data_IF_606178814706
#
_entry.id   IF_606178814706
#
_cell.length_a   1.000
_cell.length_b   1.000
_cell.length_c   1.000
_cell.angle_alpha   90.00
_cell.angle_beta   90.00
_cell.angle_gamma   90.00
#
_symmetry.space_group_name_H-M   'P 1'
#
loop_
_entity.id
_entity.type
_entity.pdbx_description
1 polymer ?
#
# COMPACT_ATOMS: atom_id res chain seq x y z
N UNK A 1 -21.51 6.24 13.83
CA UNK A 1 -20.45 7.35 14.49
C UNK A 1 -19.57 7.10 14.95
N UNK A 2 -18.82 8.10 13.66
CA UNK A 2 -17.48 8.12 14.06
C UNK A 2 -17.03 9.24 14.89
N UNK A 3 -15.92 8.90 15.67
CA UNK A 3 -15.18 9.53 16.96
C UNK A 3 -13.90 9.55 17.04
N UNK A 4 -13.39 10.66 15.96
CA UNK A 4 -11.92 11.13 16.79
C UNK A 4 -11.28 11.16 18.17
N UNK A 5 -10.36 10.73 18.49
CA UNK A 5 -10.32 10.39 19.88
C UNK A 5 -8.64 10.89 19.86
N UNK A 6 -7.95 11.20 19.15
CA UNK A 6 -6.49 11.84 19.28
C UNK A 6 -6.10 12.24 17.75
N UNK A 7 -5.74 13.20 17.78
CA UNK A 7 -4.95 14.08 16.12
C UNK A 7 -3.56 14.35 16.67
N UNK A 8 -2.68 14.06 15.63
CA UNK A 8 -0.87 14.47 16.10
C UNK A 8 -1.16 15.03 14.80
N UNK A 9 -0.54 16.35 14.59
CA UNK A 9 0.08 17.02 13.94
C UNK A 9 1.54 16.97 13.38
N UNK A 10 1.16 16.22 12.26
CA UNK A 10 2.38 15.60 11.21
C UNK A 10 2.32 16.26 10.00
N UNK A 11 3.47 16.76 9.52
CA UNK A 11 3.68 17.16 8.02
C UNK A 11 4.66 16.56 7.19
N UNK A 12 5.02 16.51 5.75
CA UNK A 12 5.57 15.76 5.09
C UNK A 12 5.79 14.33 5.27
N UNK A 13 4.57 13.62 5.57
CA UNK A 13 4.60 12.21 5.29
C UNK A 13 4.02 11.42 4.08
N UNK A 14 4.59 10.30 3.93
CA UNK A 14 4.06 9.62 2.80
C UNK A 14 3.27 8.07 2.95
N UNK A 15 2.93 7.12 1.91
CA UNK A 15 2.50 6.40 2.07
C UNK A 15 3.04 5.13 2.95
N UNK A 16 4.14 4.99 2.86
CA UNK A 16 4.65 4.04 3.86
C UNK A 16 5.19 4.47 4.95
N UNK A 17 4.73 5.61 5.79
CA UNK A 17 4.81 6.59 7.20
C UNK A 17 4.19 5.57 8.33
N UNK A 18 3.16 4.84 7.83
CA UNK A 18 2.06 4.44 9.52
C UNK A 18 2.98 3.21 9.48
N UNK A 19 3.21 3.27 10.41
CA UNK A 19 4.27 2.03 11.63
C UNK A 19 3.44 1.53 12.69
N UNK A 20 3.15 0.41 13.04
CA UNK A 20 3.28 -0.47 14.40
C UNK A 20 3.89 -1.82 14.95
N UNK A 21 4.47 -1.46 16.47
CA UNK A 21 4.80 -2.77 16.73
C UNK A 21 4.11 -3.20 17.66
N UNK A 22 3.76 -4.52 17.88
CA UNK A 22 2.84 -4.90 19.41
C UNK A 22 4.09 -5.19 20.15
N UNK A 23 3.68 -4.53 21.58
CA UNK A 23 4.36 -4.02 22.79
C UNK A 23 5.47 -2.98 22.61
N UNK A 24 4.81 -1.89 22.00
CA UNK A 24 5.60 -0.56 21.68
C UNK A 24 4.86 0.53 22.62
N UNK A 25 5.11 1.27 22.30
CA UNK A 25 4.26 2.14 23.30
C UNK A 25 3.22 2.58 23.46
N UNK A 26 2.23 2.72 24.50
CA UNK A 26 0.96 2.68 24.44
C UNK A 26 0.15 1.76 23.41
N UNK A 27 -0.19 2.71 22.16
CA UNK A 27 -1.12 2.25 21.05
C UNK A 27 0.48 1.14 20.14
N UNK A 28 1.34 1.56 20.12
CA UNK A 28 2.58 1.05 19.53
C UNK A 28 2.51 1.48 18.36
N UNK A 29 2.26 2.51 18.06
CA UNK A 29 1.85 3.37 16.92
C UNK A 29 2.73 4.58 16.37
N UNK A 30 3.49 4.35 15.25
CA UNK A 30 4.21 5.25 15.14
C UNK A 30 4.31 5.76 13.68
N UNK A 31 4.85 6.68 13.06
CA UNK A 31 4.85 7.24 11.35
C UNK A 31 6.34 8.26 11.74
N UNK A 32 6.61 7.83 10.11
CA UNK A 32 7.60 8.52 9.33
C UNK A 32 7.63 9.22 8.45
N UNK A 33 8.07 10.79 8.49
CA UNK A 33 8.20 11.70 7.76
C UNK A 33 9.05 11.57 6.83
N UNK A 34 8.86 12.10 5.38
CA UNK A 34 10.22 12.57 4.89
C UNK A 34 11.41 12.95 5.11
N UNK A 35 11.66 14.17 6.02
CA UNK A 35 12.73 13.96 6.73
C UNK A 35 13.16 13.40 7.81
N UNK A 36 12.44 12.04 7.82
CA UNK A 36 13.19 11.23 8.86
C UNK A 36 13.03 11.11 10.44
N UNK A 37 11.95 12.02 10.25
CA UNK A 37 11.54 12.29 11.75
C UNK A 37 10.46 10.64 12.09
N UNK A 38 11.03 10.08 13.41
CA UNK A 38 9.88 9.02 13.69
C UNK A 38 8.91 9.75 15.08
N UNK A 39 7.90 9.81 14.60
CA UNK A 39 6.76 10.43 16.24
C UNK A 39 5.98 9.35 16.38
N UNK A 40 6.22 8.63 17.83
CA UNK A 40 5.07 7.91 18.26
C UNK A 40 3.83 8.34 18.82
N UNK A 41 2.58 8.08 18.06
CA UNK A 41 1.45 8.50 18.51
C UNK A 41 1.05 8.61 20.17
N UNK A 42 1.51 8.29 20.73
CA UNK A 42 1.53 8.31 21.94
C UNK A 42 2.46 9.22 23.16
N UNK A 43 3.38 9.77 22.21
CA UNK A 43 4.13 11.13 22.64
C UNK A 43 4.96 11.89 21.42
N UNK A 44 3.99 12.50 21.23
CA UNK A 44 4.27 13.35 20.20
C UNK A 44 5.03 14.43 20.41
N UNK A 45 5.07 14.51 21.33
CA UNK A 45 6.02 15.78 22.35
C UNK A 45 8.00 15.40 21.90
N UNK A 46 8.56 14.34 21.58
CA UNK A 46 9.70 13.76 21.68
C UNK A 46 10.33 12.56 20.22
N UNK A 47 9.60 13.97 18.93
CA UNK A 47 10.20 13.28 17.88
C UNK A 47 11.48 12.64 17.90
N UNK A 48 12.07 11.58 17.33
CA UNK A 48 13.55 10.87 16.87
C UNK A 48 13.73 10.89 15.77
N UNK A 49 15.01 11.86 15.55
CA UNK A 49 15.58 12.47 14.03
C UNK A 49 16.50 11.34 13.97
N UNK A 50 16.31 10.16 12.75
CA UNK A 50 16.60 9.03 12.31
C UNK A 50 17.92 9.49 11.85
N UNK A 51 18.20 10.57 11.08
CA UNK A 51 18.96 10.61 10.27
C UNK A 51 20.19 11.77 11.15
N UNK A 52 20.08 12.36 12.35
CA UNK A 52 20.83 12.24 13.50
C UNK A 52 21.44 10.93 13.91
N UNK A 53 21.31 9.76 13.62
CA UNK A 53 21.84 8.45 14.05
C UNK A 53 22.53 8.01 12.51
N UNK A 54 22.68 8.62 11.61
CA UNK A 54 23.46 8.09 10.57
C UNK A 54 24.97 8.99 10.83
N UNK A 55 26.37 8.12 10.50
CA UNK A 55 27.63 8.89 10.40
C UNK A 55 26.82 9.73 8.33
N UNK A 56 26.21 9.71 8.43
CA UNK A 56 25.97 10.33 6.72
C UNK A 56 26.15 12.09 6.59
N UNK A 57 27.64 12.09 6.22
CA UNK A 57 27.84 13.55 5.68
C UNK A 57 26.77 14.13 4.46
N UNK A 58 26.27 15.35 4.96
CA UNK A 58 25.32 15.97 4.52
C UNK A 58 25.67 17.23 4.11
N UNK A 59 26.72 17.33 2.58
CA UNK A 59 26.71 18.92 2.49
C UNK A 59 25.76 19.99 2.37
N UNK A 60 26.16 21.13 2.42
CA UNK A 60 25.78 22.08 2.73
C UNK A 60 24.07 22.47 1.90
N UNK A 61 24.56 21.94 0.51
CA UNK A 61 23.35 22.03 -0.37
C UNK A 61 22.80 20.45 -0.53
N UNK A 62 23.16 19.92 0.02
CA UNK A 62 21.92 18.26 0.07
C UNK A 62 20.89 17.73 0.96
N UNK A 63 19.78 17.59 0.48
CA UNK A 63 18.66 17.21 1.04
C UNK A 63 18.59 15.33 1.03
N UNK A 64 18.39 14.94 2.32
CA UNK A 64 18.50 13.60 2.80
C UNK A 64 16.41 13.49 2.66
N UNK A 65 16.47 12.47 1.86
CA UNK A 65 14.97 12.32 1.55
C UNK A 65 15.00 10.62 2.06
N UNK A 66 13.51 10.72 2.90
CA UNK A 66 13.42 9.06 3.16
C UNK A 66 12.40 8.97 2.43
N UNK A 67 12.27 7.50 1.61
CA UNK A 67 11.57 7.28 0.28
C UNK A 67 10.72 6.02 0.45
N UNK A 68 10.94 5.07 1.43
CA UNK A 68 9.98 4.07 2.02
C UNK A 68 10.46 3.53 3.38
N UNK A 69 9.98 2.88 4.14
CA UNK A 69 10.18 2.23 5.55
C UNK A 69 9.21 1.25 5.67
N UNK A 70 9.84 -0.33 6.16
CA UNK A 70 8.71 -0.84 6.86
C UNK A 70 9.06 -1.53 7.98
N UNK A 71 8.30 -2.16 8.73
CA UNK A 71 8.72 -2.08 10.47
C UNK A 71 8.00 -3.85 10.45
N UNK A 72 8.73 -4.25 11.38
CA UNK A 72 8.29 -5.59 12.10
C UNK A 72 8.87 -6.09 13.34
N UNK A 73 8.31 -6.45 14.03
CA UNK A 73 8.46 -7.04 15.12
C UNK A 73 9.56 -8.03 15.42
N UNK A 74 10.52 -7.44 16.57
CA UNK A 74 11.73 -8.63 16.38
C UNK A 74 12.28 -8.48 17.96
N UNK A 75 11.76 -9.54 18.70
CA UNK A 75 11.95 -9.50 20.36
C UNK A 75 13.61 -10.24 20.71
N UNK A 76 14.30 -9.10 20.79
CA UNK A 76 15.87 -9.60 21.92
C UNK A 76 15.96 -9.02 23.35
N UNK A 77 17.26 -9.49 23.91
CA UNK A 77 16.31 -9.17 25.22
C UNK A 77 16.65 -7.35 25.59
N UNK A 78 16.68 -6.48 24.50
CA UNK A 78 16.74 -4.82 24.39
C UNK A 78 16.10 -4.67 23.29
N UNK A 79 15.48 -5.39 22.43
CA UNK A 79 14.25 -4.65 21.17
C UNK A 79 13.14 -5.49 21.21
N UNK A 80 12.23 -4.30 20.79
CA UNK A 80 10.94 -4.65 20.27
C UNK A 80 10.66 -5.00 19.35
N UNK A 81 11.34 -4.27 18.06
CA UNK A 81 10.90 -4.05 16.84
C UNK A 81 12.11 -3.62 15.84
N UNK A 82 12.43 -3.66 14.33
CA UNK A 82 12.88 -2.85 13.52
C UNK A 82 12.45 -2.40 13.03
N UNK A 83 13.03 -1.33 12.17
CA UNK A 83 12.35 -0.68 11.11
C UNK A 83 13.33 -0.42 9.87
N UNK A 84 13.09 -1.43 9.31
CA UNK A 84 14.14 -0.54 7.84
C UNK A 84 13.76 0.20 6.74
N UNK A 85 14.25 1.32 6.57
CA UNK A 85 14.45 2.28 5.58
C UNK A 85 14.84 2.37 4.50
N UNK A 86 14.72 3.49 3.43
CA UNK A 86 15.38 3.76 2.27
C UNK A 86 15.78 4.98 2.08
N UNK A 87 16.67 5.34 1.49
CA UNK A 87 17.03 7.18 1.88
C UNK A 87 17.56 7.69 0.35
N UNK A 88 17.25 8.84 -0.04
CA UNK A 88 17.95 9.28 -1.34
C UNK A 88 18.51 10.54 -0.65
N UNK A 89 19.98 11.02 -0.99
CA UNK A 89 20.47 11.88 -1.06
C UNK A 89 20.47 12.54 -2.24
N UNK A 90 19.55 13.73 -2.16
CA UNK A 90 19.37 14.55 -3.53
C UNK A 90 20.47 15.97 -3.50
N UNK A 91 20.72 16.72 -4.80
CA UNK A 91 21.20 18.04 -4.55
C UNK A 91 20.07 18.74 -4.33
N UNK A 92 20.77 20.46 -4.02
CA UNK A 92 19.91 21.69 -4.43
C UNK A 92 18.53 21.59 -5.49
N UNK A 93 18.83 20.74 -6.70
CA UNK A 93 17.69 20.96 -7.65
C UNK A 93 17.06 19.37 -7.66
N UNK A 94 17.17 18.84 -6.50
CA UNK A 94 16.14 17.54 -6.42
C UNK A 94 16.91 16.73 -7.39
N UNK A 95 18.04 16.51 -7.91
CA UNK A 95 18.39 15.51 -8.63
C UNK A 95 19.42 14.04 -7.71
N UNK A 96 18.97 12.75 -7.51
CA UNK A 96 19.49 11.95 -6.89
C UNK A 96 21.05 11.60 -6.95
N UNK A 97 21.67 11.98 -5.83
CA UNK A 97 23.22 11.79 -6.00
C UNK A 97 23.59 10.54 -5.27
N UNK A 98 22.97 9.72 -4.27
CA UNK A 98 23.39 8.69 -3.46
C UNK A 98 21.93 7.75 -2.78
N UNK A 99 22.34 6.61 -2.92
CA UNK A 99 21.52 6.05 -2.05
C UNK A 99 22.07 4.84 -0.81
N UNK A 100 20.98 4.49 -0.11
CA UNK A 100 21.26 3.55 1.16
C UNK A 100 19.47 3.27 1.72
N UNK A 101 20.50 2.00 1.55
CA UNK A 101 19.60 0.82 3.49
C UNK A 101 19.92 1.32 4.32
N UNK A 102 18.52 1.74 4.93
CA UNK A 102 19.44 1.49 6.86
C UNK A 102 17.99 0.51 8.05
N UNK A 103 18.98 0.32 8.64
CA UNK A 103 18.25 -0.31 9.81
C UNK A 103 18.56 -0.33 10.91
N UNK A 104 16.68 0.43 11.66
CA UNK A 104 16.87 0.80 13.21
C UNK A 104 16.18 -0.31 13.81
N UNK A 105 17.00 -0.34 15.36
CA UNK A 105 16.55 -0.85 16.33
C UNK A 105 15.61 -0.10 17.19
N UNK A 106 14.40 -1.11 17.42
CA UNK A 106 13.81 -0.44 18.36
C UNK A 106 13.42 -0.85 19.50
N UNK A 107 14.36 0.19 20.83
CA UNK A 107 14.42 -0.25 21.75
C UNK A 107 13.05 -0.60 22.68
N UNK A 108 13.34 -1.26 24.10
CA UNK A 108 12.34 -1.15 24.86
C UNK A 108 12.02 0.36 25.38
N UNK A 109 12.48 0.69 25.57
CA UNK A 109 12.61 2.13 26.36
C UNK A 109 11.92 3.56 24.68
N UNK A 110 11.93 2.43 23.49
CA UNK A 110 10.93 3.38 22.78
C UNK A 110 12.08 4.23 21.84
N UNK A 111 13.26 4.12 22.23
CA UNK A 111 14.23 5.02 21.31
C UNK A 111 14.89 3.77 19.84
N UNK A 112 15.39 4.71 19.04
CA UNK A 112 15.88 4.15 18.08
C UNK A 112 17.69 4.08 17.92
N UNK A 113 17.85 3.24 17.71
CA UNK A 113 19.68 2.71 17.20
C UNK A 113 19.27 2.26 16.13
N UNK A 114 20.60 3.39 15.30
CA UNK A 114 21.10 2.45 14.00
C UNK A 114 21.84 0.89 13.99
N UNK A 115 21.23 -0.43 13.57
CA UNK A 115 21.93 -1.40 13.68
C UNK A 115 22.44 -1.88 12.39
N UNK A 116 22.64 -1.18 11.27
CA UNK A 116 22.92 -1.08 9.69
C UNK A 116 22.31 -0.34 9.32
N UNK A 117 23.12 -0.02 8.01
CA UNK A 117 23.16 0.62 7.00
C UNK A 117 24.05 0.48 5.74
N UNK A 118 23.91 0.17 4.66
CA UNK A 118 24.85 -0.25 2.99
C UNK A 118 24.12 0.69 2.37
N UNK A 119 25.37 1.23 1.03
CA UNK A 119 25.04 1.88 0.01
C UNK A 119 24.23 0.93 -0.94
N UNK A 120 23.12 1.99 -1.48
CA UNK A 120 22.39 1.03 -2.65
C UNK A 120 22.93 1.87 -4.12
N UNK A 121 23.50 0.67 -4.91
CA UNK A 121 23.65 1.23 -6.47
C UNK A 121 22.55 1.56 -7.49
N UNK A 122 21.03 1.34 -7.18
CA UNK A 122 20.26 1.79 -7.90
C UNK A 122 19.00 2.56 -6.88
N UNK A 123 18.43 3.78 -7.61
CA UNK A 123 17.26 4.39 -6.55
C UNK A 123 16.21 3.52 -6.09
N UNK A 124 16.04 3.16 -4.74
CA UNK A 124 14.91 2.31 -3.92
C UNK A 124 13.69 3.27 -4.53
N UNK A 125 12.54 2.34 -4.38
CA UNK A 125 10.98 2.40 -4.40
C UNK A 125 10.49 1.83 -3.43
N UNK A 126 10.91 0.80 -2.99
CA UNK A 126 10.17 -0.19 -1.53
C UNK A 126 10.97 -0.62 -0.94
N UNK A 127 10.36 -0.65 0.23
CA UNK A 127 10.94 -1.75 1.26
C UNK A 127 10.18 -2.51 1.89
N UNK A 128 10.50 -3.76 2.38
CA UNK A 128 9.64 -4.31 3.11
C UNK A 128 10.41 -5.49 4.05
N UNK A 129 10.05 -5.87 5.39
CA UNK A 129 10.57 -6.49 6.35
C UNK A 129 9.66 -7.69 6.04
N UNK A 130 10.51 -8.88 5.98
CA UNK A 130 9.88 -9.91 6.23
C UNK A 130 9.41 -11.31 7.51
N UNK A 131 8.52 -11.52 7.33
CA UNK A 131 8.36 -12.83 8.17
C UNK A 131 9.52 -13.54 8.11
N UNK A 132 9.38 -14.12 9.01
CA UNK A 132 10.51 -15.36 9.73
C UNK A 132 10.51 -16.63 8.83
N UNK A 133 11.22 -16.74 8.07
CA UNK A 133 11.23 -18.30 7.23
C UNK A 133 12.21 -19.03 7.41
N UNK A 134 12.31 -20.30 7.32
CA UNK A 134 13.03 -21.58 7.30
C UNK A 134 14.04 -21.27 5.92
N UNK A 135 13.87 -20.90 4.94
CA UNK A 135 14.54 -20.81 3.83
C UNK A 135 15.49 -19.77 3.47
N UNK A 136 15.59 -19.09 4.42
CA UNK A 136 16.80 -17.98 5.23
C UNK A 136 16.95 -18.35 6.49
N UNK A 137 16.98 -19.28 7.03
CA UNK A 137 17.83 -20.27 8.41
C UNK A 137 17.18 -19.41 9.67
N UNK A 138 15.42 -19.56 9.41
CA UNK A 138 14.76 -19.18 10.65
C UNK A 138 15.17 -17.43 10.85
N UNK A 139 15.63 -16.82 9.55
CA UNK A 139 15.60 -15.20 10.12
C UNK A 139 14.45 -14.56 9.00
N UNK A 140 14.67 -13.41 9.82
CA UNK A 140 13.87 -12.02 8.60
C UNK A 140 14.83 -11.64 7.49
N UNK A 141 14.44 -11.40 6.47
CA UNK A 141 14.69 -10.69 5.29
C UNK A 141 14.08 -9.05 5.36
N UNK A 142 15.24 -8.07 4.86
CA UNK A 142 15.37 -6.63 4.34
C UNK A 142 14.97 -7.42 2.68
N UNK A 143 13.35 -6.76 2.30
CA UNK A 143 13.93 -6.82 0.57
C UNK A 143 13.46 -5.41 0.03
N UNK A 144 14.69 -4.79 -0.65
CA UNK A 144 14.86 -3.01 -0.86
C UNK A 144 14.62 -3.60 -2.56
N UNK A 145 13.30 -3.30 -2.92
CA UNK A 145 13.55 -3.04 -4.69
C UNK A 145 13.58 -1.70 -5.37
N UNK A 146 13.88 -1.34 -5.89
CA UNK A 146 14.86 -0.29 -6.64
C UNK A 146 14.11 -0.30 -8.29
N UNK A 147 14.18 0.65 -8.62
CA UNK A 147 13.91 1.69 -10.23
C UNK A 147 14.42 0.96 -11.45
N UNK A 148 15.33 -0.20 -10.89
CA UNK A 148 16.10 -0.92 -12.40
C UNK A 148 15.47 -2.00 -12.64
N UNK A 149 14.14 -1.96 -11.71
CA UNK A 149 13.75 -3.46 -11.70
C UNK A 149 14.44 -4.60 -10.84
N UNK A 150 14.95 -4.02 -9.69
CA UNK A 150 15.52 -5.07 -9.21
C UNK A 150 15.50 -5.36 -7.89
N UNK A 151 15.81 -5.89 -6.74
CA UNK A 151 15.47 -6.56 -5.68
C UNK A 151 16.78 -6.59 -5.32
N UNK A 152 17.17 -6.08 -3.67
CA UNK A 152 18.50 -6.27 -2.79
C UNK A 152 17.82 -7.10 -1.54
N UNK A 153 18.64 -8.00 -1.19
CA UNK A 153 18.10 -9.17 -0.08
C UNK A 153 19.05 -8.85 1.02
N UNK A 154 19.06 -9.02 2.06
CA UNK A 154 19.33 -8.91 3.01
C UNK A 154 18.84 -10.26 4.14
N UNK A 155 19.30 -10.59 5.10
CA UNK A 155 19.14 -11.30 5.90
C UNK A 155 19.42 -10.52 7.28
N UNK A 156 18.70 -11.00 8.37
CA UNK A 156 18.81 -10.08 10.32
C UNK A 156 19.10 -11.49 10.71
N UNK A 157 20.34 -11.13 11.11
CA UNK A 157 20.45 -12.45 12.33
C UNK A 157 19.72 -12.17 13.76
N UNK A 158 18.69 -13.22 14.03
CA UNK A 158 17.84 -13.39 15.17
C UNK A 158 18.17 -12.96 16.33
N UNK A 159 19.60 -12.62 16.99
CA UNK A 159 19.94 -12.42 18.05
C UNK A 159 20.56 -11.62 18.35
N UNK A 160 20.94 -10.88 17.13
CA UNK A 160 22.44 -9.73 16.81
C UNK A 160 21.68 -8.48 16.14
N UNK A 161 20.49 -8.87 15.65
CA UNK A 161 20.17 -8.24 14.76
C UNK A 161 21.30 -7.47 13.45
N UNK A 162 22.48 -7.94 13.63
CA UNK A 162 23.25 -7.96 12.37
C UNK A 162 22.73 -8.52 11.10
N UNK A 163 23.26 -7.32 10.23
CA UNK A 163 22.17 -7.65 8.32
C UNK A 163 23.48 -7.96 8.11
N UNK A 164 23.60 -9.40 7.22
CA UNK A 164 24.48 -10.15 6.20
C UNK A 164 23.38 -9.40 4.36
N UNK A 165 23.99 -9.14 3.32
CA UNK A 165 23.63 -9.19 2.10
C UNK A 165 23.75 -10.68 1.84
N UNK A 166 23.29 -10.71 0.63
CA UNK A 166 22.67 -12.55 0.25
C UNK A 166 22.76 -12.40 -1.52
N UNK A 167 23.33 -13.04 -2.27
CA UNK A 167 23.27 -12.92 -3.14
C UNK A 167 22.63 -13.51 -4.12
N UNK A 168 21.79 -14.62 -3.58
CA UNK A 168 20.93 -15.63 -4.62
C UNK A 168 19.68 -14.94 -3.86
N UNK A 169 18.71 -14.35 -4.36
CA UNK A 169 17.29 -13.57 -4.21
C UNK A 169 16.51 -14.67 -4.33
N UNK A 170 16.88 -15.36 -5.80
CA UNK A 170 16.06 -16.78 -6.36
C UNK A 170 16.11 -17.93 -5.53
N UNK A 171 16.85 -18.32 -4.36
CA UNK A 171 17.03 -19.30 -3.64
C UNK A 171 16.25 -19.10 -2.57
N UNK A 172 15.86 -17.84 -1.75
CA UNK A 172 15.09 -18.06 -1.09
C UNK A 172 13.56 -17.51 -1.32
N UNK A 173 13.55 -16.74 -2.37
CA UNK A 173 12.48 -16.26 -2.94
C UNK A 173 12.42 -16.26 -4.37
N UNK A 174 12.42 -17.05 -4.76
CA UNK A 174 11.99 -17.69 -6.52
C UNK A 174 10.90 -16.90 -7.05
N UNK A 175 10.09 -16.55 -6.57
CA UNK A 175 8.95 -15.70 -6.70
C UNK A 175 9.05 -14.09 -7.42
N UNK A 176 10.79 -13.84 -6.68
CA UNK A 176 10.94 -12.22 -6.86
C UNK A 176 11.94 -12.17 -8.59
N UNK A 177 11.71 -12.99 -9.40
CA UNK A 177 12.36 -12.61 -10.54
C UNK A 177 11.38 -11.48 -11.20
N UNK A 178 12.15 -10.42 -11.14
CA UNK A 178 11.29 -8.97 -11.43
C UNK A 178 11.44 -8.74 -12.58
N UNK A 179 12.14 -9.80 -14.01
CA UNK A 179 12.54 -9.60 -14.90
C UNK A 179 10.68 -9.34 -16.08
N UNK A 180 9.63 -10.33 -15.61
CA UNK A 180 8.20 -9.69 -15.84
C UNK A 180 7.54 -8.71 -15.67
N UNK A 181 8.06 -7.90 -14.59
CA UNK A 181 7.85 -6.39 -14.09
C UNK A 181 8.05 -5.43 -15.04
N UNK A 182 7.04 -4.99 -15.96
CA UNK A 182 7.31 -3.76 -16.53
C UNK A 182 7.50 -2.75 -16.06
N UNK A 183 8.00 -2.19 -14.62
CA UNK A 183 8.36 -1.11 -13.45
C UNK A 183 9.22 -1.86 -12.44
N UNK A 184 8.69 -0.51 -11.67
CA UNK A 184 9.22 -0.68 -10.33
C UNK A 184 8.23 -1.08 -9.65
N UNK A 185 8.93 -2.52 -8.21
CA UNK A 185 8.10 -2.65 -7.35
C UNK A 185 7.77 -1.32 -6.36
N UNK A 186 6.45 -1.26 -6.10
CA UNK A 186 6.34 -0.04 -4.80
C UNK A 186 4.92 -0.55 -4.23
N UNK A 187 4.65 -1.90 -4.26
CA UNK A 187 3.41 -2.41 -3.44
C UNK A 187 3.90 -4.13 -3.42
N UNK A 188 4.38 -4.42 -1.99
CA UNK A 188 3.72 -6.18 -1.77
C UNK A 188 3.24 -6.39 -1.13
N UNK A 189 2.40 -7.93 -1.29
CA UNK A 189 1.93 -8.19 0.08
C UNK A 189 2.08 -10.12 0.31
N UNK A 190 1.86 -10.16 1.35
CA UNK A 190 2.50 -11.89 1.25
C UNK A 190 1.48 -12.35 2.32
N UNK A 191 1.35 -13.81 1.98
CA UNK A 191 0.60 -14.19 2.71
C UNK A 191 1.28 -16.35 2.79
N UNK A 192 1.34 -16.61 4.31
CA UNK A 192 2.14 -18.09 4.79
C UNK A 192 0.84 -18.44 5.19
N UNK A 193 0.58 -19.94 4.41
CA UNK A 193 0.17 -20.76 4.23
C UNK A 193 0.71 -22.05 4.78
N UNK A 194 -0.23 -23.44 5.47
CA UNK A 194 0.94 -24.50 5.98
C UNK A 194 1.11 -24.96 4.27
N UNK A 195 0.72 -25.13 2.99
CA UNK A 195 1.31 -25.45 2.02
C UNK A 195 2.14 -24.42 1.61
N UNK A 196 1.42 -23.06 1.04
CA UNK A 196 1.90 -22.12 0.01
C UNK A 196 2.72 -20.59 1.27
N UNK A 197 3.35 -20.17 0.10
CA UNK A 197 3.73 -18.95 0.26
C UNK A 197 3.21 -18.11 -0.94
N UNK A 198 2.42 -17.46 -0.72
CA UNK A 198 1.52 -16.20 -1.69
C UNK A 198 2.13 -14.96 -1.67
N UNK A 199 2.65 -14.85 -2.59
CA UNK A 199 3.16 -13.35 -2.59
C UNK A 199 2.52 -12.32 -4.38
N UNK A 200 2.17 -11.19 -3.97
CA UNK A 200 1.43 -10.40 -4.71
C UNK A 200 2.95 -9.07 -4.94
N UNK A 201 3.34 -8.47 -6.15
CA UNK A 201 4.10 -7.52 -6.19
C UNK A 201 3.17 -6.45 -7.37
N UNK A 202 3.09 -5.33 -7.26
CA UNK A 202 2.69 -4.39 -7.82
C UNK A 202 3.50 -3.25 -7.57
N UNK A 203 3.31 -2.88 -9.18
CA UNK A 203 4.43 -1.93 -9.96
C UNK A 203 3.93 -0.49 -10.23
N UNK A 204 4.84 0.53 -10.50
CA UNK A 204 4.13 1.51 -10.82
C UNK A 204 3.72 1.42 -12.28
N UNK A 205 3.66 0.57 -13.39
CA UNK A 205 2.77 0.86 -14.37
C UNK A 205 2.12 0.37 -14.51
N UNK A 206 1.69 -0.52 -13.63
CA UNK A 206 0.08 -0.91 -12.93
C UNK A 206 0.25 -2.21 -13.55
N UNK A 207 1.15 -2.92 -13.60
CA UNK A 207 1.29 -4.35 -13.72
C UNK A 207 1.71 -5.16 -11.83
N UNK A 208 0.48 -6.31 -11.83
CA UNK A 208 0.54 -6.66 -10.92
C UNK A 208 0.98 -8.33 -11.01
N UNK A 209 2.01 -8.77 -10.29
CA UNK A 209 2.34 -10.19 -10.37
C UNK A 209 2.01 -10.82 -9.07
N UNK A 210 1.34 -11.88 -9.40
CA UNK A 210 0.93 -12.81 -7.79
C UNK A 210 1.35 -14.25 -8.39
N UNK A 211 2.00 -14.81 -7.40
CA UNK A 211 2.67 -16.00 -6.94
C UNK A 211 2.51 -16.79 -6.30
N UNK A 212 2.25 -18.09 -6.79
CA UNK A 212 2.38 -19.46 -5.18
C UNK A 212 3.44 -20.21 -5.35
N UNK A 213 4.13 -20.23 -4.54
CA UNK A 213 5.30 -20.94 -3.94
C UNK A 213 4.70 -22.28 -2.97
N UNK A 214 4.87 -23.28 -4.17
CA UNK A 214 4.74 -24.52 -2.42
C UNK A 214 6.26 -24.44 -1.65
N UNK A 215 5.66 -24.34 -0.19
CA UNK A 215 6.95 -24.90 0.95
C UNK A 215 7.98 -25.19 0.60
N UNK A 216 6.91 -27.01 0.61
CA UNK A 216 7.47 -28.06 0.62
C UNK A 216 8.98 -28.39 -0.41
N UNK A 217 8.69 -27.87 -1.47
CA UNK A 217 9.65 -27.75 -2.94
C UNK A 217 10.36 -26.45 -2.70
N UNK A 218 10.06 -25.52 -2.92
CA UNK A 218 10.42 -24.20 -3.00
C UNK A 218 10.64 -23.71 -4.40
N UNK A 219 9.55 -24.15 -5.03
CA UNK A 219 8.87 -24.34 -6.61
C UNK A 219 7.40 -23.41 -6.60
N UNK A 220 7.71 -22.35 -7.83
CA UNK A 220 6.86 -21.29 -8.08
C UNK A 220 5.50 -22.86 -8.57
N UNK A 221 4.76 -23.11 -8.25
CA UNK A 221 3.21 -23.67 -8.87
C UNK A 221 2.14 -22.80 -9.36
N UNK A 222 2.67 -21.53 -9.45
CA UNK A 222 1.14 -20.72 -9.59
C UNK A 222 2.01 -19.25 -10.03
N UNK A 223 1.92 -18.77 -11.17
CA UNK A 223 2.36 -17.50 -11.69
C UNK A 223 1.42 -16.51 -12.44
N UNK A 224 0.22 -15.57 -12.02
CA UNK A 224 -0.55 -15.01 -12.72
C UNK A 224 0.35 -13.59 -13.02
N UNK A 225 -0.26 -12.83 -14.13
CA UNK A 225 -0.14 -11.62 -14.94
C UNK A 225 -1.38 -10.90 -14.86
N UNK A 226 -1.25 -9.40 -14.18
CA UNK A 226 -2.88 -8.83 -14.05
C UNK A 226 -1.73 -7.24 -14.21
N UNK A 227 -2.86 -7.02 -15.37
CA UNK A 227 -2.57 -5.54 -15.84
C UNK A 227 -3.58 -4.79 -15.25
N UNK A 228 -3.85 -3.30 -15.36
CA UNK A 228 -4.45 -2.51 -14.64
C UNK A 228 -4.02 -1.38 -15.06
N UNK A 229 -4.57 -0.17 -15.40
CA UNK A 229 -4.39 1.52 -16.20
C UNK A 229 -3.87 2.36 -14.52
N UNK A 230 -2.72 3.02 -14.92
CA UNK A 230 -2.25 3.70 -14.08
C UNK A 230 -1.49 2.61 -12.99
N UNK A 231 -0.62 3.25 -11.98
CA UNK A 231 0.01 3.39 -10.39
C UNK A 231 -0.61 2.07 -10.06
N UNK A 232 0.31 1.08 -9.48
CA UNK A 232 -0.73 0.32 -8.39
C UNK A 232 -0.66 0.94 -6.95
N UNK A 233 -1.65 1.15 -6.10
CA UNK A 233 -2.51 1.79 -5.17
C UNK A 233 -2.36 1.15 -3.91
N UNK A 234 -3.48 -0.12 -4.10
CA UNK A 234 -3.82 -1.30 -3.33
C UNK A 234 -3.27 -2.34 -3.97
N UNK A 235 -2.64 -3.23 -2.97
CA UNK A 235 -1.96 -4.76 -3.22
C UNK A 235 -2.44 -5.58 -1.30
N UNK A 236 -3.26 -6.20 -1.74
CA UNK A 236 -3.59 -6.74 -0.52
C UNK A 236 -4.09 -8.52 -0.48
N UNK A 237 -3.31 -9.03 0.06
CA UNK A 237 -3.44 -10.57 0.40
C UNK A 237 -4.63 -10.15 1.65
N UNK A 238 -6.23 -10.75 1.67
CA UNK A 238 -7.73 -10.77 2.04
C UNK A 238 -7.59 -11.91 3.19
N UNK A 239 -7.31 -13.37 2.30
CA UNK A 239 -7.53 -14.53 2.92
C UNK A 239 -7.13 -15.55 1.50
N UNK A 240 -6.59 -17.12 2.32
CA UNK A 240 -6.72 -18.05 2.18
C UNK A 240 -7.82 -19.05 2.29
N UNK A 241 -8.37 -19.33 1.25
CA UNK A 241 -9.90 -20.82 1.68
C UNK A 241 -8.71 -22.03 2.13
N UNK A 242 -9.97 -22.61 2.36
CA UNK A 242 -9.17 -23.94 3.94
C UNK A 242 -8.67 -25.15 2.97
N UNK A 243 -8.85 -24.85 1.47
CA UNK A 243 -7.72 -25.74 1.17
C UNK A 243 -6.21 -25.47 0.65
N UNK A 244 -6.51 -23.82 0.85
CA UNK A 244 -5.15 -22.96 0.80
C UNK A 244 -4.94 -22.92 -0.59
N UNK A 245 -4.91 -23.58 -1.62
CA UNK A 245 -4.86 -23.56 -3.11
C UNK A 245 -5.32 -22.31 -3.80
N UNK A 246 -6.51 -21.56 -3.24
CA UNK A 246 -7.01 -20.52 -3.46
C UNK A 246 -6.88 -19.34 -2.18
N UNK A 247 -6.72 -18.05 -3.30
CA UNK A 247 -6.45 -16.80 -2.39
C UNK A 247 -7.23 -15.59 -3.02
N UNK A 248 -7.64 -14.60 -1.94
CA UNK A 248 -8.51 -13.36 -2.48
C UNK A 248 -7.38 -12.52 -2.20
N UNK A 249 -7.29 -11.48 -3.08
CA UNK A 249 -6.52 -10.03 -3.31
C UNK A 249 -7.41 -9.15 -3.27
N UNK A 250 -6.99 -7.90 -2.69
CA UNK A 250 -7.82 -6.40 -3.06
C UNK A 250 -6.84 -6.03 -3.91
N UNK A 251 -7.26 -5.62 -5.09
CA UNK A 251 -5.94 -4.72 -5.75
C UNK A 251 -7.07 -3.43 -6.54
N UNK A 252 -5.73 -2.64 -6.84
CA UNK A 252 -6.59 -1.49 -7.17
C UNK A 252 -5.13 -0.12 -7.49
N UNK A 253 -5.37 -0.18 -9.09
CA UNK A 253 -4.59 1.14 -9.18
C UNK A 253 -5.00 2.58 -8.19
N UNK A 254 -4.18 3.56 -8.87
CA UNK A 254 -4.54 5.12 -8.32
C UNK A 254 -5.90 5.38 -8.79
N UNK A 255 -6.68 4.92 -10.37
CA UNK A 255 -7.59 5.31 -10.84
C UNK A 255 -8.21 4.59 -10.59
N UNK A 256 -8.90 3.51 -9.99
CA UNK A 256 -9.93 2.62 -9.12
C UNK A 256 -10.30 2.10 -10.08
N UNK A 257 -11.77 1.32 -10.00
CA UNK A 257 -12.16 0.86 -8.83
C UNK A 257 -11.38 -0.16 -8.08
N UNK A 258 -11.18 -0.19 -6.99
CA UNK A 258 -10.30 -1.61 -5.85
C UNK A 258 -11.29 -2.75 -6.86
N UNK A 259 -10.52 -3.98 -6.90
CA UNK A 259 -11.40 -5.15 -6.91
C UNK A 259 -10.61 -5.99 -6.26
N UNK A 260 -11.64 -7.26 -6.36
CA UNK A 260 -11.13 -8.25 -6.01
C UNK A 260 -11.22 -9.58 -6.47
N UNK A 261 -9.88 -10.18 -6.56
CA UNK A 261 -9.36 -10.91 -7.29
C UNK A 261 -9.02 -12.06 -6.74
N UNK A 262 -9.27 -14.11 -7.04
CA UNK A 262 -9.64 -14.90 -6.49
C UNK A 262 -8.56 -15.20 -7.69
N UNK A 263 -7.34 -15.75 -6.69
CA UNK A 263 -6.31 -16.57 -7.61
C UNK A 263 -6.22 -18.44 -7.05
N UNK A 264 -6.75 -19.27 -7.84
CA UNK A 264 -6.21 -20.66 -7.76
C UNK A 264 -5.34 -21.62 -8.10
N UNK A 265 -4.91 -22.21 -7.71
CA UNK A 265 -3.75 -23.05 -8.53
C UNK A 265 -4.03 -24.31 -8.07
N UNK A 266 -3.95 -24.88 -9.55
CA UNK A 266 -4.55 -26.10 -10.18
C UNK A 266 -3.20 -26.74 -10.52
N UNK A 267 -3.90 -28.15 -10.73
CA UNK A 267 -2.18 -28.90 -11.20
C UNK A 267 -1.10 -28.84 -12.09
N UNK A 268 -2.35 -27.98 -13.03
CA UNK A 268 -1.32 -27.47 -14.48
C UNK A 268 -1.35 -26.51 -15.07
N UNK A 269 -2.46 -25.15 -14.02
CA UNK A 269 -2.32 -24.24 -14.55
C UNK A 269 -3.32 -23.13 -13.26
N UNK A 270 -3.28 -22.26 -13.76
CA UNK A 270 -3.55 -21.00 -12.69
C UNK A 270 -4.41 -20.03 -13.02
N UNK A 271 -5.65 -20.50 -12.05
CA UNK A 271 -7.04 -19.40 -12.21
C UNK A 271 -7.07 -18.26 -11.88
N UNK A 272 -7.49 -17.43 -12.57
CA UNK A 272 -7.94 -16.02 -12.03
C UNK A 272 -9.09 -15.76 -12.22
N UNK A 273 -9.61 -15.28 -11.64
CA UNK A 273 -11.23 -14.45 -11.57
C UNK A 273 -11.63 -13.63 -10.74
N UNK A 274 -11.82 -12.39 -11.57
CA UNK A 274 -11.97 -11.27 -11.13
C UNK A 274 -13.50 -11.69 -10.02
N UNK A 275 -13.20 -11.75 -9.20
CA UNK A 275 -14.70 -11.55 -8.27
C UNK A 275 -15.82 -10.33 -7.92
N UNK A 276 -15.60 -9.24 -7.41
CA UNK A 276 -16.15 -8.05 -7.25
C UNK A 276 -15.63 -7.01 -7.70
N UNK A 277 -16.38 -6.21 -7.54
CA UNK A 277 -15.93 -4.83 -8.26
C UNK A 277 -16.64 -4.01 -6.58
N UNK A 278 -15.75 -2.90 -5.69
CA UNK A 278 -15.68 -2.19 -4.74
C UNK A 278 -16.30 -0.68 -5.52
N UNK A 279 -17.69 -0.21 -5.70
CA UNK A 279 -18.20 0.13 -5.74
C UNK A 279 -18.76 2.00 -5.41
N UNK A 280 -18.10 3.18 -5.40
CA UNK A 280 -17.92 4.22 -5.02
C UNK A 280 -16.68 4.85 -4.88
N UNK A 281 -15.76 4.08 -5.41
CA UNK A 281 -14.32 4.26 -5.52
C UNK A 281 -13.28 5.28 -6.79
N UNK A 282 -14.84 5.36 -7.89
CA UNK A 282 -14.79 5.82 -9.17
C UNK A 282 -14.59 7.29 -9.43
N UNK A 283 -13.81 7.50 -10.57
CA UNK A 283 -14.01 8.82 -11.20
C UNK A 283 -13.52 10.70 -11.00
N UNK A 284 -13.50 10.50 -9.60
CA UNK A 284 -12.76 11.63 -9.44
C UNK A 284 -11.98 12.02 -8.17
N UNK A 285 -11.55 10.73 -7.76
CA UNK A 285 -10.35 10.92 -6.41
C UNK A 285 -9.62 9.43 -6.89
N UNK A 286 -7.81 9.74 -6.67
CA UNK A 286 -7.04 8.95 -6.70
C UNK A 286 -7.39 7.72 -5.53
N UNK A 287 -7.23 6.61 -5.69
CA UNK A 287 -7.20 5.49 -4.82
C UNK A 287 -5.57 5.46 -4.02
N UNK A 288 -5.18 5.78 -2.97
CA UNK A 288 -4.33 5.84 -2.51
C UNK A 288 -3.90 4.38 -1.61
N UNK A 289 -4.76 4.22 -0.72
CA UNK A 289 -4.67 2.63 0.66
C UNK A 289 -5.65 2.05 0.69
N UNK A 290 -5.37 1.29 1.59
CA UNK A 290 -6.62 0.16 2.19
C UNK A 290 -6.12 -0.29 3.50
N UNK A 291 -7.16 -0.40 4.28
CA UNK A 291 -6.76 -1.22 5.88
C UNK A 291 -8.35 -1.87 5.90
N UNK A 292 -8.16 -3.03 6.69
CA UNK A 292 -8.91 -4.21 6.65
C UNK A 292 -8.73 -4.74 7.99
N UNK A 293 -9.83 -4.80 8.86
CA UNK A 293 -10.38 -5.43 10.04
C UNK A 293 -11.18 -6.71 9.92
N UNK A 294 -11.41 -7.80 10.82
CA UNK A 294 -11.87 -8.84 11.18
C UNK A 294 -13.10 -9.02 9.98
N UNK A 295 -14.28 -7.26 10.33
CA UNK A 295 -15.28 -6.90 9.48
C UNK A 295 -15.48 -6.42 8.19
N UNK A 296 -14.07 -5.65 8.33
CA UNK A 296 -14.63 -4.18 7.63
C UNK A 296 -13.67 -4.16 6.74
N UNK A 297 -13.66 -3.62 5.76
CA UNK A 297 -12.34 -2.89 4.54
C UNK A 297 -12.34 -1.79 4.36
N UNK A 298 -11.62 -0.77 4.31
CA UNK A 298 -11.62 0.48 4.39
C UNK A 298 -10.66 1.22 3.16
N UNK A 299 -11.09 1.91 2.06
CA UNK A 299 -10.26 2.30 1.24
C UNK A 299 -10.27 4.15 1.42
N UNK A 300 -8.87 4.70 1.11
CA UNK A 300 -8.36 6.24 1.70
C UNK A 300 -7.89 6.52 0.48
N UNK A 301 -8.71 7.81 -0.10
CA UNK A 301 -8.47 8.37 -1.30
C UNK A 301 -7.56 9.85 -1.25
N UNK A 302 -7.49 10.54 -2.46
CA UNK A 302 -6.40 11.41 -2.31
C UNK A 302 -7.49 12.85 -1.98
N UNK A 303 -8.36 12.91 -2.18
CA UNK A 303 -9.28 14.14 -1.90
C UNK A 303 -10.02 13.49 -0.47
N UNK A 304 -9.44 12.58 0.33
CA UNK A 304 -10.09 12.84 2.27
C UNK A 304 -10.91 11.83 1.96
N UNK A 305 -11.33 11.25 1.18
CA UNK A 305 -12.61 9.77 1.30
C UNK A 305 -11.88 8.63 2.12
N UNK A 306 -12.82 8.31 3.26
CA UNK A 306 -12.77 6.82 3.23
C UNK A 306 -14.20 6.28 3.43
N UNK A 307 -13.80 5.22 2.50
CA UNK A 307 -14.92 4.56 1.71
C UNK A 307 -14.78 3.52 2.51
N UNK A 308 -15.88 2.37 3.74
CA UNK A 308 -15.77 1.52 4.62
C UNK A 308 -16.64 0.62 3.56
N UNK A 309 -16.23 -1.06 3.15
CA UNK A 309 -16.74 -2.28 2.86
C UNK A 309 -17.34 -2.87 3.66
N UNK A 310 -18.18 -3.49 4.03
CA UNK A 310 -18.42 -4.60 5.04
C UNK A 310 -17.44 -6.06 4.27
N UNK A 311 -16.42 -6.60 5.02
CA UNK A 311 -16.07 -7.74 4.60
C UNK A 311 -16.67 -9.17 4.34
N UNK A 312 -17.55 -9.10 5.25
CA UNK A 312 -18.55 -10.37 4.66
C UNK A 312 -19.44 -10.10 3.28
N UNK A 313 -19.65 -9.27 2.48
CA UNK A 313 -19.87 -9.42 1.24
C UNK A 313 -18.98 -9.55 0.17
N UNK A 314 -17.64 -8.87 0.84
CA UNK A 314 -16.30 -9.07 -0.17
C UNK A 314 -16.24 -10.83 -0.13
N UNK A 315 -16.59 -11.40 1.19
CA UNK A 315 -16.13 -13.16 1.10
C UNK A 315 -17.34 -14.08 0.44
N UNK A 316 -18.49 -13.15 0.13
CA UNK A 316 -19.56 -14.20 -0.61
C UNK A 316 -19.86 -13.54 -1.74
N UNK A 317 -18.42 -12.98 -2.13
CA UNK A 317 -18.16 -13.41 -3.79
C UNK A 317 -19.57 -12.55 -4.94
N UNK A 318 -20.06 -10.79 -4.24
CA UNK A 318 -20.67 -10.56 -5.03
C UNK A 318 -20.04 -9.94 -6.03
N UNK A 319 -20.68 -9.94 -7.57
CA UNK A 319 -20.43 -9.17 -8.81
C UNK A 319 -20.05 -7.50 -8.05
N UNK A 320 -20.76 -6.71 -7.66
CA UNK A 320 -21.02 -5.68 -7.43
C UNK A 320 -20.90 -5.24 -5.89
N UNK A 321 -20.12 -4.70 -5.12
CA UNK A 321 -20.06 -4.18 -3.92
C UNK A 321 -20.38 -3.01 -3.45
N UNK A 322 -21.34 -2.22 -3.07
CA UNK A 322 -21.57 -0.91 -2.31
C UNK A 322 -20.80 -0.95 -0.99
N UNK A 323 -20.42 0.42 -0.68
CA UNK A 323 -20.33 0.76 1.00
C UNK A 323 -20.91 0.94 1.60
N UNK A 324 -20.85 0.57 2.69
CA UNK A 324 -21.98 0.51 3.93
C UNK A 324 -21.73 1.86 4.54
N UNK A 325 -20.71 2.58 4.07
CA UNK A 325 -20.78 3.73 4.86
C UNK A 325 -19.46 4.57 4.36
N UNK A 326 -19.63 5.71 3.79
CA UNK A 326 -18.03 6.98 3.93
C UNK A 326 -18.19 7.73 4.57
N UNK A 327 -16.81 8.02 4.44
CA UNK A 327 -16.74 9.63 5.87
C UNK A 327 -15.99 10.68 5.00
N UNK A 328 -16.19 11.74 4.95
CA UNK A 328 -14.96 12.79 3.99
C UNK A 328 -14.18 13.42 5.39
N UNK A 329 -12.98 13.29 5.33
CA UNK A 329 -11.92 13.89 5.42
C UNK A 329 -11.18 14.89 4.87
N UNK A 330 -10.76 16.04 5.84
CA UNK A 330 -10.36 17.49 5.33
C UNK A 330 -9.16 17.09 4.22
N UNK A 331 -8.39 16.38 4.43
CA UNK A 331 -6.86 16.29 4.18
C UNK A 331 -6.80 14.34 3.49
N UNK A 332 -5.77 14.38 2.47
CA UNK A 332 -6.07 13.48 1.67
C UNK A 332 -5.41 12.25 2.97
N UNK A 333 -5.65 11.13 2.20
CA UNK A 333 -5.42 9.98 2.84
C UNK A 333 -4.04 9.08 2.46
N UNK A 334 -3.09 8.82 3.62
CA UNK A 334 -2.14 8.50 2.86
C UNK A 334 -1.96 6.98 3.18
N UNK A 335 -1.99 6.43 4.64
CA UNK A 335 -2.16 5.13 4.89
C UNK A 335 -3.47 5.13 6.04
N UNK A 336 -3.98 3.93 6.10
CA UNK A 336 -4.37 3.17 7.40
C UNK A 336 -4.40 2.15 7.59
N UNK A 337 -4.35 2.23 9.49
CA UNK A 337 -4.33 0.89 9.95
C UNK A 337 -5.26 0.22 11.00
N UNK A 338 -5.69 -0.82 10.88
CA UNK A 338 -6.85 -1.10 11.95
C UNK A 338 -6.18 -1.66 13.01
N UNK A 339 -6.31 -0.87 14.44
CA UNK A 339 -5.84 -1.92 15.58
C UNK A 339 -6.57 -2.80 16.48
N UNK A 340 -8.38 -2.77 15.87
CA UNK A 340 -9.20 -3.81 16.22
C UNK A 340 -10.43 -2.95 15.22
N UNK A 341 -11.93 -3.99 15.53
CA UNK A 341 -12.65 -3.77 14.18
C UNK A 341 -13.41 -2.66 14.74
N UNK A 342 -13.05 -1.94 15.97
CA UNK A 342 -13.49 -0.37 16.47
C UNK A 342 -12.91 0.76 16.08
N UNK A 343 -11.11 0.23 16.01
CA UNK A 343 -10.04 1.68 16.23
C UNK A 343 -9.57 1.56 14.89
N UNK A 344 -9.14 2.49 14.16
CA UNK A 344 -8.43 2.76 13.34
C UNK A 344 -7.71 3.74 13.32
N UNK A 345 -6.25 3.67 12.85
CA UNK A 345 -5.35 4.72 12.49
C UNK A 345 -5.45 4.89 11.06
N UNK A 346 -5.32 6.66 10.77
CA UNK A 346 -5.28 7.66 9.63
C UNK A 346 -3.63 8.08 9.65
N UNK A 347 -2.99 7.59 8.71
CA UNK A 347 -2.12 8.73 8.35
C UNK A 347 -2.51 9.78 7.04
N UNK A 348 -3.02 11.02 7.47
CA UNK A 348 -3.46 12.05 6.23
C UNK A 348 -2.47 12.72 6.16
N UNK A 349 -2.52 14.07 5.18
CA UNK A 349 -1.62 14.68 4.97
C UNK A 349 -1.54 15.80 6.21
N UNK A 350 -2.71 16.15 6.83
CA UNK A 350 -2.44 16.94 8.09
C UNK A 350 -1.91 16.11 9.57
N UNK A 351 -1.54 15.03 9.17
CA UNK A 351 -1.12 14.35 10.70
C UNK A 351 -1.58 12.70 10.50
N UNK A 352 -1.64 12.48 11.80
CA UNK A 352 -1.96 11.28 12.48
C UNK A 352 -3.01 11.07 13.18
N UNK A 353 -4.63 10.51 12.86
CA UNK A 353 -5.52 10.51 13.45
C UNK A 353 -6.16 9.11 14.33
N UNK A 354 -6.27 9.37 15.76
CA UNK A 354 -6.67 7.72 15.68
C UNK A 354 -8.56 7.43 15.84
N UNK A 355 -9.05 6.97 15.49
CA UNK A 355 -10.66 7.27 15.41
C UNK A 355 -10.85 5.80 15.59
N UNK A 356 -12.58 6.15 16.44
CA UNK A 356 -13.18 4.86 16.72
C UNK A 356 -14.58 4.87 16.23
N UNK A 357 -15.53 3.79 15.82
CA UNK A 357 -16.48 3.70 15.14
C UNK A 357 -17.55 2.98 16.34
N UNK A 358 -18.55 2.67 15.85
CA UNK A 358 -19.31 1.93 16.88
C UNK A 358 -20.08 0.88 15.76
N UNK A 359 -20.01 -0.74 16.16
CA UNK A 359 -20.13 -1.81 15.75
C UNK A 359 -21.85 -1.09 14.94
N UNK A 360 -22.63 -0.75 15.49
CA UNK A 360 -23.60 -0.37 15.31
C UNK A 360 -24.04 0.24 13.49
N UNK A 361 -23.07 0.81 13.66
CA UNK A 361 -22.64 1.52 11.81
C UNK A 361 -22.47 1.00 11.11
N UNK A 362 -22.46 -0.36 10.99
CA UNK A 362 -22.28 -1.90 10.16
C UNK A 362 -23.30 -2.72 9.83
N UNK A 363 -23.96 -2.76 10.67
CA UNK A 363 -25.33 -3.75 10.67
C UNK A 363 -26.34 -3.32 9.96
N UNK A 364 -26.67 -1.57 9.65
CA UNK A 364 -27.79 -1.59 8.78
C UNK A 364 -27.30 -1.67 7.74
N UNK A 365 -28.54 -2.51 6.84
CA UNK A 365 -28.60 -2.71 5.64
C UNK A 365 -29.89 -1.34 5.08
N UNK A 366 -28.75 -0.03 5.25
CA UNK A 366 -28.86 1.33 4.85
C UNK A 366 -28.80 1.21 3.03
N UNK A 367 -29.82 1.14 2.10
CA UNK A 367 -29.93 1.43 0.91
C UNK A 367 -28.85 2.29 0.33
N UNK A 368 -27.74 2.58 -0.24
CA UNK A 368 -26.43 3.66 -1.30
C UNK A 368 -27.45 4.46 -1.56
N UNK A 369 -27.73 5.95 -1.21
CA UNK A 369 -28.48 6.61 -1.83
C UNK A 369 -27.22 7.54 -2.76
N UNK A 370 -27.28 7.50 -3.61
CA UNK A 370 -26.71 7.92 -4.86
C UNK A 370 -27.20 9.55 -4.95
N UNK A 371 -26.33 10.09 -4.58
CA UNK A 371 -26.94 11.60 -4.62
C UNK A 371 -26.22 11.76 -6.38
N UNK A 372 -27.13 11.29 -7.24
CA UNK A 372 -27.03 12.05 -8.64
C UNK A 372 -27.39 13.61 -8.42
N UNK A 373 -25.84 14.04 -8.73
CA UNK A 373 -25.91 15.53 -9.25
C UNK A 373 -26.51 15.30 -10.68
N UNK A 374 -27.77 16.27 -10.40
CA UNK A 374 -28.54 16.56 -11.88
C UNK A 374 -27.70 17.11 -12.86
N UNK A 375 -27.51 16.53 -14.01
CA UNK A 375 -26.92 17.09 -15.33
C UNK A 375 -27.60 18.36 -15.22
N UNK A 376 -27.16 19.29 -15.55
CA UNK A 376 -27.97 20.84 -15.79
C UNK A 376 -27.83 20.90 -17.40
N UNK A 377 -28.94 20.24 -17.86
CA UNK A 377 -28.89 20.27 -19.23
C UNK A 377 -30.67 20.10 -19.29
N UNK A 378 -31.63 20.90 -18.82
CA UNK A 378 -32.98 20.85 -19.45
C UNK A 378 -33.78 21.92 -18.84
N UNK A 379 -33.05 23.17 -19.21
CA UNK A 379 -34.66 24.15 -19.40
C UNK A 379 -34.52 24.75 -20.52
N UNK A 380 -35.70 25.06 -21.88
CA UNK A 380 -36.51 26.04 -22.11
C UNK A 380 -37.14 25.28 -23.33
N UNK A 381 -37.86 24.99 -23.40
CA UNK A 381 -39.24 24.89 -24.15
C UNK A 381 -40.14 26.03 -24.01
N UNK A 382 -40.45 27.18 -24.70
CA UNK A 382 -41.26 27.06 -25.89
C UNK A 382 -41.44 28.48 -26.12
N UNK A 383 -41.84 28.26 -27.77
CA UNK A 383 -42.73 28.94 -28.33
C UNK A 383 -42.58 28.84 -30.22
N UNK A 384 -43.52 28.68 -30.66
CA UNK A 384 -44.03 28.52 -31.47
C UNK A 384 -43.81 29.99 -33.06
N UNK A 385 -43.63 29.38 -34.05
CA UNK A 385 -44.29 29.70 -35.37
C UNK A 385 -43.68 30.05 -36.46
N UNK A 386 -44.09 29.17 -37.55
CA UNK A 386 -44.19 29.45 -39.19
C UNK A 386 -43.25 29.21 -39.89
N UNK A 387 -43.26 28.19 -40.84
CA UNK A 387 -43.45 28.39 -42.49
C UNK A 387 -41.74 27.99 -43.18
N UNK A 388 -42.01 27.33 -44.14
CA UNK A 388 -41.68 27.66 -45.50
C UNK A 388 -40.25 27.23 -45.88
N UNK A 389 -40.15 25.80 -46.46
CA UNK A 389 -40.35 25.37 -47.81
C UNK A 389 -38.33 25.93 -48.23
N UNK A 390 -37.64 24.77 -48.86
CA UNK A 390 -36.95 24.02 -49.61
C UNK A 390 -35.42 24.86 -49.90
N UNK A 391 -34.55 23.73 -50.68
CA UNK A 391 -33.50 23.66 -51.35
C UNK A 391 -32.44 24.43 -50.32
N UNK A 392 -30.82 24.17 -50.88
CA UNK A 392 -30.57 22.57 -51.40
C UNK A 392 -29.04 23.19 -51.10
N UNK A 393 -27.86 22.27 -51.41
CA UNK A 393 -26.39 22.11 -52.40
C UNK A 393 -25.48 22.56 -50.93
N UNK A 394 -24.55 21.35 -50.77
CA UNK A 394 -22.97 21.39 -50.86
C UNK A 394 -22.20 21.57 -49.52
N UNK A 395 -21.68 20.54 -49.17
CA UNK A 395 -20.19 20.48 -49.51
C UNK A 395 -19.50 21.12 -48.57
N UNK A 396 -18.37 20.85 -47.27
CA UNK A 396 -17.65 21.12 -47.83
C UNK A 396 -16.52 20.12 -46.51
N UNK A 397 -15.78 19.42 -47.60
CA UNK A 397 -14.67 18.38 -46.60
C UNK A 397 -13.70 19.28 -45.66
N UNK A 398 -13.30 18.70 -44.59
CA UNK A 398 -11.88 18.91 -43.74
C UNK A 398 -11.95 17.67 -43.08
N UNK A 399 -11.06 16.49 -43.37
CA UNK A 399 -10.13 15.61 -42.19
C UNK A 399 -9.22 16.25 -41.78
N UNK A 400 -8.35 15.89 -40.76
CA UNK A 400 -7.14 16.30 -40.67
C UNK A 400 -6.64 15.82 -39.54
N UNK A 401 -5.51 14.93 -40.28
CA UNK A 401 -5.09 13.47 -39.85
C UNK A 401 -3.85 13.89 -38.88
N UNK A 402 -3.99 13.34 -37.66
CA UNK A 402 -2.50 13.59 -36.24
C UNK A 402 -1.62 13.10 -36.84
N UNK A 403 0.06 13.78 -36.52
CA UNK A 403 1.08 13.16 -36.07
C UNK A 403 1.60 13.54 -34.46
#
# INVERSE_FOLDING_TARGET
MWKELSFVPLQFCNTYGLHYIQGGRGSGVFCTTIGGEVVWVDDPSHPVKLNGLFNEEIGPNEVLELIAADSARHTEDDCIGILATCWIVNDEMYLPQRYFGALFKIKKDFSFVLGWKDSLKTKPTFTRVTEVTPLAQNRRCILIFTNACCVNLFTIEQKSAKVCATEIVGDIFPGLDLQDLSGATIRTSCLHTKKYRWSGLGSETGTVIITALLKAKNDIVCRAKLKFEGVISVLQVLKAFDEEDKVLFLISSMIGPPTIWTIATREEDTEIIRTSELLGCVGHDAVICSGFSKNIIAIGTYGGRLIFFRRKDILEEEEKIYPCFSVDHTAPILALRFLSDEDLVILSRSGVHTVKFKAEDYDKDVPYETTVVPDDKEKKATSESSCGKKHSLRRQENQMIFR
#
